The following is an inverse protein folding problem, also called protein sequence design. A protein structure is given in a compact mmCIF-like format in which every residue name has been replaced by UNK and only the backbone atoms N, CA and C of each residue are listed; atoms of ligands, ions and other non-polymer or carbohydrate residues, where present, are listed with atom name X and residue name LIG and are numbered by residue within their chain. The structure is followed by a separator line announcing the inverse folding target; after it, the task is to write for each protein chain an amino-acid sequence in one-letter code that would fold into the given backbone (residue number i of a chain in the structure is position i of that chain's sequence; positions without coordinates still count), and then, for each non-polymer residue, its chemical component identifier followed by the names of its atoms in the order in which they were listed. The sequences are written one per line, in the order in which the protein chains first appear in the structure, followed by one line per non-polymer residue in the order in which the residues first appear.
data_IF_995283362675
#
_entry.id   IF_995283362675
#
_cell.length_a   1.000
_cell.length_b   1.000
_cell.length_c   1.000
_cell.angle_alpha   90.00
_cell.angle_beta   90.00
_cell.angle_gamma   90.00
#
_symmetry.space_group_name_H-M   'P 1'
#
loop_
_entity.id
_entity.type
_entity.pdbx_description
1 polymer ?
#
# COMPACT_ATOMS: atom_id res chain seq x y z
N UNK A 1 -13.33 18.30 -34.40
CA UNK A 1 -12.56 18.81 -34.58
C UNK A 1 -11.02 18.94 -33.90
N UNK A 2 -10.13 19.14 -34.31
CA UNK A 2 -8.67 19.12 -33.16
C UNK A 2 -8.60 18.09 -32.61
N UNK A 3 -7.07 17.66 -32.60
CA UNK A 3 -5.82 17.83 -33.30
C UNK A 3 -4.94 16.58 -33.44
N UNK A 4 -4.42 15.79 -34.33
CA UNK A 4 -3.55 14.87 -34.19
C UNK A 4 -2.27 15.36 -33.69
N UNK A 5 -1.76 14.44 -33.05
CA UNK A 5 -0.13 14.71 -32.59
C UNK A 5 -0.07 13.05 -32.45
N UNK A 6 0.66 12.80 -33.43
CA UNK A 6 1.43 11.51 -33.76
C UNK A 6 2.97 11.94 -32.58
N UNK A 7 3.27 10.65 -32.02
CA UNK A 7 5.23 10.90 -32.10
C UNK A 7 5.53 9.50 -31.72
N UNK A 8 6.40 9.09 -32.89
CA UNK A 8 7.57 8.45 -32.99
C UNK A 8 7.40 6.66 -32.81
N UNK A 9 7.37 5.80 -33.25
CA UNK A 9 7.55 5.03 -33.04
C UNK A 9 9.47 4.52 -32.74
N UNK A 10 9.59 4.15 -31.94
CA UNK A 10 11.24 3.93 -30.99
C UNK A 10 11.22 2.37 -31.20
N UNK A 11 11.89 1.82 -32.73
CA UNK A 11 12.35 0.44 -33.02
C UNK A 11 13.60 -0.02 -31.74
N UNK A 12 13.18 -0.64 -30.74
CA UNK A 12 15.14 -0.89 -29.66
C UNK A 12 14.74 -2.32 -30.23
N UNK A 13 15.86 -2.32 -31.25
CA UNK A 13 16.69 -3.50 -31.77
C UNK A 13 17.06 -4.58 -30.29
N UNK A 14 16.92 -5.92 -30.80
CA UNK A 14 17.01 -7.00 -30.17
C UNK A 14 19.25 -6.50 -30.32
N UNK A 15 19.27 -7.04 -28.94
CA UNK A 15 20.80 -7.36 -28.83
C UNK A 15 20.65 -8.68 -28.09
N UNK A 16 20.90 -9.35 -29.15
CA UNK A 16 21.50 -11.08 -28.27
C UNK A 16 22.69 -10.93 -27.80
N UNK A 17 22.97 -11.30 -26.58
CA UNK A 17 24.43 -11.88 -26.02
C UNK A 17 23.98 -13.42 -25.50
N UNK A 18 24.90 -14.04 -26.20
CA UNK A 18 24.80 -15.36 -25.98
C UNK A 18 26.13 -15.32 -25.08
N UNK A 19 25.68 -15.81 -23.49
CA UNK A 19 27.24 -16.54 -22.85
C UNK A 19 26.48 -17.68 -22.50
N UNK A 20 27.25 -18.16 -22.48
CA UNK A 20 27.29 -19.84 -22.39
C UNK A 20 28.75 -20.37 -21.27
N UNK A 21 28.45 -20.56 -19.96
CA UNK A 21 29.33 -20.95 -18.90
C UNK A 21 28.91 -21.80 -18.70
N UNK A 22 29.27 -23.40 -18.92
CA UNK A 22 29.19 -25.09 -18.73
C UNK A 22 29.23 -25.25 -17.22
N UNK A 23 29.11 -26.11 -16.78
CA UNK A 23 29.38 -27.35 -16.14
C UNK A 23 29.16 -26.82 -14.79
N UNK A 24 28.58 -27.34 -13.95
CA UNK A 24 28.65 -28.03 -12.96
C UNK A 24 27.59 -29.19 -12.37
N UNK A 25 27.39 -30.10 -13.04
CA UNK A 25 26.43 -31.64 -12.39
C UNK A 25 27.11 -31.93 -10.78
N UNK A 26 25.97 -31.75 -10.05
CA UNK A 26 26.58 -33.02 -8.94
C UNK A 26 24.88 -33.32 -8.14
N UNK A 27 24.32 -34.34 -8.60
CA UNK A 27 23.37 -35.29 -8.17
C UNK A 27 24.50 -35.94 -7.08
N UNK A 28 23.69 -35.49 -6.06
CA UNK A 28 24.11 -36.78 -4.63
C UNK A 28 22.95 -36.92 -3.77
N UNK A 29 22.04 -37.64 -3.49
CA UNK A 29 21.19 -37.84 -2.67
C UNK A 29 21.46 -38.25 -0.93
N UNK A 30 20.83 -37.67 0.19
CA UNK A 30 21.24 -37.41 1.02
C UNK A 30 19.87 -37.50 2.44
N UNK A 31 19.32 -38.36 2.92
CA UNK A 31 18.03 -38.19 3.72
C UNK A 31 18.61 -37.98 5.47
N UNK A 32 17.80 -37.73 6.50
CA UNK A 32 17.96 -36.50 7.43
C UNK A 32 19.23 -36.82 8.35
N UNK A 33 19.15 -36.12 9.25
CA UNK A 33 19.54 -36.01 11.13
C UNK A 33 20.35 -34.45 11.17
N UNK A 34 19.35 -33.74 12.46
CA UNK A 34 19.17 -33.95 13.42
C UNK A 34 20.52 -32.86 14.42
N UNK A 35 20.44 -31.90 15.05
CA UNK A 35 21.46 -31.42 15.85
C UNK A 35 22.51 -30.87 16.19
N UNK A 36 22.36 -28.88 16.82
CA UNK A 36 23.44 -29.07 17.24
C UNK A 36 24.87 -27.79 16.69
N UNK A 37 25.42 -26.89 17.71
CA UNK A 37 25.74 -25.82 17.23
C UNK A 37 26.65 -25.15 16.98
N UNK A 38 27.31 -23.81 16.52
CA UNK A 38 28.16 -22.82 17.41
C UNK A 38 29.56 -22.96 16.28
N UNK A 39 29.69 -21.54 16.35
CA UNK A 39 30.98 -20.68 16.33
C UNK A 39 31.36 -20.67 14.35
N UNK A 40 31.51 -19.21 13.82
CA UNK A 40 32.18 -18.46 14.16
C UNK A 40 33.76 -17.84 12.97
N UNK A 41 33.31 -17.45 11.90
CA UNK A 41 34.61 -17.05 11.48
C UNK A 41 33.85 -15.93 10.44
N UNK A 42 34.13 -14.48 10.55
CA UNK A 42 35.22 -13.81 10.60
C UNK A 42 35.15 -12.60 9.15
N UNK A 43 34.55 -11.80 9.51
CA UNK A 43 34.49 -10.48 8.15
C UNK A 43 35.94 -9.41 8.59
N UNK A 44 35.86 -8.90 7.63
CA UNK A 44 37.21 -8.24 7.66
C UNK A 44 36.85 -7.02 7.93
N UNK A 45 37.30 -5.85 8.82
CA UNK A 45 37.22 -4.70 9.48
C UNK A 45 37.60 -3.62 7.94
N UNK A 46 36.62 -2.35 7.88
CA UNK A 46 37.45 -1.05 7.32
C UNK A 46 36.78 -0.10 8.58
N UNK A 47 37.92 0.90 8.67
CA UNK A 47 37.98 1.66 9.62
C UNK A 47 37.13 2.72 10.10
N UNK A 48 36.66 3.06 11.27
CA UNK A 48 36.13 4.36 11.58
C UNK A 48 36.85 5.55 11.98
N UNK A 49 36.68 7.21 11.52
CA UNK A 49 36.78 7.67 12.20
C UNK A 49 36.48 8.33 13.16
N UNK A 50 36.60 8.47 14.28
CA UNK A 50 35.91 9.22 15.10
C UNK A 50 36.01 10.30 15.47
N UNK A 51 34.42 11.23 16.26
CA UNK A 51 34.75 11.96 16.78
C UNK A 51 33.84 12.20 18.01
N UNK A 52 34.34 12.32 19.14
CA UNK A 52 34.25 12.08 20.55
C UNK A 52 33.64 13.75 20.72
N UNK A 53 32.16 13.86 21.27
CA UNK A 53 32.15 14.73 22.43
C UNK A 53 31.49 15.65 22.05
N UNK A 54 30.22 16.28 22.65
CA UNK A 54 30.18 16.47 24.27
C UNK A 54 28.52 16.80 24.55
N UNK A 55 27.96 15.95 25.44
CA UNK A 55 26.73 16.14 26.30
C UNK A 55 26.77 17.39 27.35
N UNK A 56 25.36 17.46 27.28
CA UNK A 56 25.40 18.82 27.84
C UNK A 56 23.54 18.37 28.45
N UNK A 57 23.16 18.23 29.16
CA UNK A 57 22.03 18.29 30.06
C UNK A 57 21.87 19.62 30.63
N UNK A 58 20.67 20.13 30.55
CA UNK A 58 20.75 20.91 31.99
C UNK A 58 19.06 20.64 32.59
N UNK A 59 19.15 19.96 34.04
CA UNK A 59 18.21 20.13 34.69
C UNK A 59 16.75 20.94 34.47
N UNK A 60 15.93 20.05 35.65
CA UNK A 60 14.33 21.02 35.81
C UNK A 60 14.24 22.06 36.72
N UNK A 61 13.58 22.65 36.00
CA UNK A 61 12.56 23.97 37.14
C UNK A 61 11.42 23.91 36.66
N UNK A 62 10.34 23.46 37.90
CA UNK A 62 9.45 23.61 38.31
C UNK A 62 8.99 25.28 38.88
N UNK A 63 7.94 26.17 38.18
CA UNK A 63 7.28 26.93 38.71
C UNK A 63 6.30 26.93 38.14
N UNK A 64 5.01 26.35 38.48
CA UNK A 64 4.28 26.65 39.43
C UNK A 64 3.47 28.65 39.18
N UNK A 65 2.09 28.79 39.45
CA UNK A 65 1.21 30.71 39.43
C UNK A 65 0.61 30.31 37.33
N UNK A 66 -0.61 29.75 37.84
CA UNK A 66 -1.91 30.62 38.00
C UNK A 66 -2.20 31.97 37.55
N UNK A 67 -3.27 32.18 36.82
CA UNK A 67 -3.86 32.88 36.41
C UNK A 67 -5.13 32.83 36.36
N UNK A 68 -6.29 32.74 36.70
CA UNK A 68 -7.09 32.77 36.40
C UNK A 68 -8.01 34.29 36.41
N UNK A 69 -9.25 33.97 36.15
CA UNK A 69 -10.13 34.83 36.09
C UNK A 69 -10.13 35.60 34.56
N UNK A 70 -10.68 35.77 33.40
CA UNK A 70 -12.42 35.43 33.38
C UNK A 70 -13.35 36.09 32.59
N UNK A 71 -13.99 35.65 32.07
CA UNK A 71 -15.41 36.17 31.83
C UNK A 71 -16.52 35.52 30.32
N UNK A 72 -17.65 34.65 31.44
CA UNK A 72 -18.24 34.30 30.09
C UNK A 72 -19.26 35.54 29.55
N UNK A 73 -19.76 35.01 28.50
CA UNK A 73 -21.39 35.08 27.83
C UNK A 73 -21.47 34.14 27.25
N UNK A 74 -22.62 33.36 27.76
CA UNK A 74 -23.57 32.41 27.10
C UNK A 74 -23.85 32.82 25.68
N UNK A 75 -24.58 31.69 24.89
CA UNK A 75 -25.80 32.12 24.40
C UNK A 75 -25.46 30.52 23.39
N UNK A 76 -26.34 29.68 24.11
CA UNK A 76 -26.91 28.68 23.23
C UNK A 76 -27.86 29.13 22.29
N UNK A 77 -27.51 28.01 21.18
CA UNK A 77 -29.17 27.62 20.46
C UNK A 77 -29.51 26.31 20.64
N UNK A 78 -30.48 26.31 21.48
CA UNK A 78 -31.78 25.40 21.27
C UNK A 78 -31.54 24.62 19.89
N UNK A 79 -31.67 23.42 19.99
CA UNK A 79 -33.00 22.08 19.57
C UNK A 79 -33.52 22.91 18.28
N UNK A 80 -33.51 22.17 17.18
CA UNK A 80 -34.10 21.44 16.57
C UNK A 80 -33.92 20.11 15.74
N UNK A 81 -34.18 18.98 16.18
CA UNK A 81 -35.07 18.58 15.65
C UNK A 81 -35.07 17.45 14.21
N UNK A 82 -35.24 16.56 14.43
CA UNK A 82 -34.85 15.06 14.00
C UNK A 82 -35.75 15.16 12.81
N UNK A 83 -35.32 15.39 11.66
CA UNK A 83 -35.45 14.59 10.40
C UNK A 83 -35.57 13.07 10.03
N UNK A 84 -36.16 12.04 10.64
CA UNK A 84 -36.32 10.75 10.56
C UNK A 84 -37.32 10.48 8.87
N UNK A 85 -35.64 10.47 8.15
CA UNK A 85 -35.75 10.17 6.85
C UNK A 85 -35.38 9.10 6.79
N UNK A 86 -36.60 8.08 6.80
CA UNK A 86 -36.17 6.90 6.36
C UNK A 86 -36.18 6.62 4.96
N UNK A 87 -34.72 6.82 4.65
CA UNK A 87 -33.73 7.20 3.54
C UNK A 87 -34.05 5.49 2.88
N UNK A 88 -35.13 4.75 2.83
CA UNK A 88 -35.09 3.34 2.02
C UNK A 88 -33.73 2.40 1.96
N UNK A 89 -33.60 1.84 2.58
CA UNK A 89 -32.23 0.70 2.58
C UNK A 89 -32.20 0.15 1.09
N UNK A 90 -31.25 0.86 0.60
CA UNK A 90 -30.41 0.93 -0.87
C UNK A 90 -30.47 -0.78 -0.58
N UNK A 91 -30.94 -1.77 -1.69
CA UNK A 91 -30.88 -2.98 -1.49
C UNK A 91 -29.40 -3.27 -1.56
N UNK A 92 -28.69 -3.96 -0.51
CA UNK A 92 -27.41 -4.56 -0.28
C UNK A 92 -27.31 -4.90 -1.54
N UNK A 93 -26.85 -4.46 -2.73
CA UNK A 93 -26.47 -5.61 -3.91
C UNK A 93 -25.48 -6.91 -3.43
N UNK A 94 -26.17 -7.49 -2.66
CA UNK A 94 -25.60 -9.12 -3.03
C UNK A 94 -25.84 -9.32 -4.11
N UNK A 95 -24.81 -8.86 -5.26
CA UNK A 95 -24.23 -9.74 -6.40
C UNK A 95 -23.94 -11.02 -5.99
N UNK A 96 -24.99 -11.65 -5.63
CA UNK A 96 -24.18 -13.39 -5.51
C UNK A 96 -22.99 -13.10 -7.04
N UNK A 97 -21.97 -13.43 -6.77
CA UNK A 97 -20.88 -12.96 -7.83
C UNK A 97 -21.41 -14.48 -8.69
N UNK A 98 -22.27 -14.11 -9.65
CA UNK A 98 -21.76 -15.45 -10.81
C UNK A 98 -20.39 -15.36 -10.86
N UNK A 99 -19.90 -16.60 -11.45
CA UNK A 99 -18.74 -17.61 -11.46
C UNK A 99 -18.03 -16.71 -12.42
N UNK A 100 -16.66 -15.92 -11.88
CA UNK A 100 -16.12 -15.19 -12.51
C UNK A 100 -15.11 -15.43 -13.35
N UNK A 101 -15.34 -15.56 -14.80
CA UNK A 101 -14.68 -15.89 -15.76
C UNK A 101 -13.11 -14.79 -15.76
N UNK A 102 -12.62 -14.90 -14.92
CA UNK A 102 -11.60 -13.97 -14.50
C UNK A 102 -10.27 -14.51 -13.66
N UNK A 103 -8.93 -13.70 -14.02
CA UNK A 103 -7.84 -13.85 -13.07
C UNK A 103 -6.62 -14.71 -13.67
N UNK A 104 -7.26 -15.89 -13.76
CA UNK A 104 -6.68 -17.67 -14.34
C UNK A 104 -5.83 -17.69 -15.84
N UNK A 105 -4.67 -17.05 -16.14
CA UNK A 105 -5.02 -17.34 -17.89
C UNK A 105 -5.57 -18.86 -18.27
N UNK A 106 -6.36 -19.21 -19.34
CA UNK A 106 -6.28 -17.72 -20.19
C UNK A 106 -7.49 -16.84 -20.46
N UNK A 107 -7.93 -16.70 -19.23
CA UNK A 107 -9.23 -15.79 -18.58
C UNK A 107 -8.64 -13.94 -18.28
N UNK A 108 -9.42 -13.24 -18.65
CA UNK A 108 -8.86 -11.69 -18.26
C UNK A 108 -8.51 -11.45 -17.23
N UNK A 109 -7.96 -10.28 -16.55
CA UNK A 109 -7.85 -10.26 -15.73
C UNK A 109 -9.28 -9.66 -15.25
N UNK A 110 -9.16 -10.05 -13.82
CA UNK A 110 -10.68 -9.42 -12.82
C UNK A 110 -10.86 -7.97 -12.90
N UNK A 111 -12.19 -7.31 -12.52
CA UNK A 111 -11.99 -5.94 -12.84
C UNK A 111 -11.03 -4.90 -12.18
N UNK A 112 -11.06 -5.60 -10.92
CA UNK A 112 -9.71 -4.69 -9.90
C UNK A 112 -8.85 -4.91 -10.06
N UNK A 113 -8.32 -5.98 -10.75
CA UNK A 113 -6.90 -6.85 -11.14
C UNK A 113 -6.30 -5.72 -12.13
N UNK A 114 -7.33 -5.98 -13.12
CA UNK A 114 -6.64 -5.05 -14.42
C UNK A 114 -7.20 -3.36 -13.78
N UNK A 115 -7.97 -2.89 -13.45
CA UNK A 115 -7.68 -1.70 -13.06
C UNK A 115 -6.30 -1.32 -12.32
N UNK A 116 -6.20 -2.01 -11.02
CA UNK A 116 -4.79 -1.56 -10.47
C UNK A 116 -3.87 -1.96 -11.04
N UNK A 117 -3.32 -2.71 -12.20
CA UNK A 117 -2.02 -2.54 -13.00
C UNK A 117 -2.18 -1.64 -13.97
N UNK A 118 -3.51 -1.26 -14.14
CA UNK A 118 -3.17 0.27 -15.06
C UNK A 118 -2.91 1.31 -14.60
N UNK A 119 -3.62 1.71 -13.41
CA UNK A 119 -3.36 2.90 -12.59
C UNK A 119 -2.19 2.74 -11.10
N UNK A 120 -1.66 1.74 -10.62
CA UNK A 120 -1.22 2.22 -9.65
C UNK A 120 0.50 1.30 -10.03
N UNK A 121 0.30 0.12 -10.95
CA UNK A 121 1.68 -0.47 -11.03
C UNK A 121 2.39 0.64 -11.60
N UNK A 122 1.88 1.80 -12.67
CA UNK A 122 3.60 2.15 -13.18
C UNK A 122 3.82 3.41 -12.65
N UNK A 123 2.97 3.93 -11.32
CA UNK A 123 2.95 4.92 -10.62
C UNK A 123 4.26 4.12 -9.57
N UNK A 124 4.00 3.18 -9.23
CA UNK A 124 4.94 1.95 -8.43
C UNK A 124 6.29 2.26 -9.11
N UNK A 125 6.15 1.33 -10.24
CA UNK A 125 7.67 1.34 -11.14
C UNK A 125 7.91 2.30 -11.44
N UNK A 126 7.14 4.05 -11.52
CA UNK A 126 8.55 5.22 -11.84
C UNK A 126 8.34 6.13 -10.54
N UNK A 127 8.13 5.64 -9.44
CA UNK A 127 7.96 6.67 -7.87
C UNK A 127 7.44 7.52 -8.35
N UNK A 128 6.37 7.28 -8.97
CA UNK A 128 5.33 8.63 -9.32
C UNK A 128 4.54 8.98 -8.00
N UNK A 129 4.83 9.49 -6.98
CA UNK A 129 4.28 9.76 -5.15
C UNK A 129 2.79 10.38 -5.57
N UNK A 130 2.69 11.55 -6.50
CA UNK A 130 1.45 12.17 -6.91
C UNK A 130 -0.11 11.47 -7.02
N UNK A 131 0.78 10.67 -8.58
CA UNK A 131 -0.28 9.38 -9.02
C UNK A 131 0.02 8.44 -8.26
N UNK A 132 0.31 7.87 -7.28
CA UNK A 132 0.09 6.51 -6.48
C UNK A 132 -0.95 7.17 -5.63
N UNK A 133 -0.80 8.51 -4.85
CA UNK A 133 -1.62 8.90 -4.06
C UNK A 133 -3.35 9.10 -4.91
N UNK A 134 -3.45 9.44 -5.57
CA UNK A 134 -4.27 9.43 -6.54
C UNK A 134 -5.18 8.20 -7.05
N UNK A 135 -4.80 7.56 -7.37
CA UNK A 135 -5.09 5.83 -7.49
C UNK A 135 -5.35 5.38 -5.91
N UNK A 136 -4.93 5.38 -5.17
CA UNK A 136 -4.93 5.05 -3.64
C UNK A 136 -6.06 5.51 -3.23
N UNK A 137 -6.70 6.91 -3.15
CA UNK A 137 -7.81 7.22 -2.87
C UNK A 137 -8.64 6.85 -3.63
N UNK A 138 -8.93 6.30 -4.99
CA UNK A 138 -9.58 6.08 -6.03
C UNK A 138 -9.95 4.43 -5.17
N UNK A 139 -8.67 3.53 -5.10
CA UNK A 139 -9.09 2.20 -4.32
C UNK A 139 -9.88 2.35 -3.20
N UNK A 140 -10.11 3.52 -2.22
CA UNK A 140 -10.75 3.72 -1.11
C UNK A 140 -12.26 3.70 -1.72
N UNK A 141 -12.85 3.99 -2.42
CA UNK A 141 -13.86 4.12 -2.99
C UNK A 141 -14.61 2.41 -3.46
N UNK A 142 -13.27 2.13 -3.38
CA UNK A 142 -13.53 0.42 -4.31
C UNK A 142 -14.04 -0.51 -2.84
N UNK A 143 -14.32 -0.19 -1.97
CA UNK A 143 -14.53 -1.14 -0.77
C UNK A 143 -15.85 -1.89 -0.38
N UNK A 144 -15.71 -3.19 -0.93
CA UNK A 144 -16.86 -4.24 -0.55
C UNK A 144 -17.74 -4.15 0.83
N UNK A 145 -18.77 -4.40 0.79
CA UNK A 145 -19.81 -4.82 2.15
C UNK A 145 -18.56 -5.97 2.67
N UNK A 146 -18.09 -5.43 4.30
CA UNK A 146 -17.13 -6.36 5.06
C UNK A 146 -16.22 -6.23 5.04
N UNK A 147 -15.24 -5.42 3.90
CA UNK A 147 -14.12 -4.93 4.14
C UNK A 147 -13.54 -3.76 4.91
N UNK A 148 -13.86 -4.28 6.58
CA UNK A 148 -13.63 -2.86 7.26
C UNK A 148 -12.32 -1.81 7.26
N UNK A 149 -11.26 -2.46 6.90
CA UNK A 149 -10.00 -1.62 7.14
C UNK A 149 -9.82 -1.03 5.14
N UNK A 150 -10.80 -1.33 4.57
CA UNK A 150 -9.99 -1.15 2.97
C UNK A 150 -9.61 0.58 2.26
N UNK A 151 -10.79 1.10 3.27
CA UNK A 151 -11.09 2.42 2.99
C UNK A 151 -9.56 3.09 3.65
N UNK A 152 -9.59 2.38 4.80
CA UNK A 152 -8.52 3.58 6.25
C UNK A 152 -6.67 3.28 5.37
N UNK A 153 -6.65 1.56 4.87
CA UNK A 153 -5.55 1.34 4.63
C UNK A 153 -4.72 2.14 3.22
N UNK A 154 -5.95 2.60 2.40
CA UNK A 154 -5.48 3.11 1.02
C UNK A 154 -5.39 4.83 1.64
N UNK A 155 -6.25 5.35 2.58
CA UNK A 155 -6.05 6.49 2.74
C UNK A 155 -4.75 6.67 3.24
N UNK A 156 -4.72 6.01 4.32
CA UNK A 156 -3.06 5.52 5.03
C UNK A 156 -2.00 5.69 3.36
N UNK A 157 -1.85 4.73 2.88
CA UNK A 157 -0.78 4.70 1.79
C UNK A 157 -1.02 6.23 1.39
N UNK A 158 -2.13 6.77 1.13
CA UNK A 158 -2.12 7.57 -0.10
C UNK A 158 -1.90 8.97 0.87
N UNK A 159 -2.03 9.03 1.66
CA UNK A 159 -1.35 10.24 2.88
C UNK A 159 -0.01 10.29 3.11
N UNK A 160 0.55 8.70 2.81
CA UNK A 160 2.34 8.55 2.48
C UNK A 160 2.69 8.87 1.33
N UNK A 161 2.07 8.23 0.66
CA UNK A 161 2.44 9.19 -1.00
C UNK A 161 2.96 10.42 -1.00
N UNK A 162 1.74 11.48 -0.77
CA UNK A 162 1.49 12.36 -0.33
C UNK A 162 2.76 13.49 0.78
N UNK A 163 3.03 12.64 1.30
CA UNK A 163 3.79 13.11 2.21
C UNK A 163 5.45 12.49 1.97
N UNK A 164 5.64 11.89 0.09
CA UNK A 164 6.88 11.62 0.02
C UNK A 164 7.59 10.06 0.76
N UNK A 165 6.66 9.52 1.20
CA UNK A 165 6.73 7.85 1.49
C UNK A 165 6.68 6.68 0.80
N UNK A 166 7.79 6.54 0.19
CA UNK A 166 7.16 5.63 -1.12
C UNK A 166 7.57 4.20 0.16
N UNK A 167 8.21 3.44 0.87
CA UNK A 167 8.12 2.89 1.51
C UNK A 167 6.75 2.80 2.76
N UNK A 168 6.08 3.70 3.09
CA UNK A 168 5.24 3.43 4.06
C UNK A 168 3.67 3.40 3.38
N UNK A 169 3.98 4.04 1.68
CA UNK A 169 2.87 3.61 0.78
C UNK A 169 3.08 2.13 0.44
N UNK A 170 4.12 1.41 0.13
CA UNK A 170 4.41 0.05 -0.47
C UNK A 170 3.47 -0.57 0.67
N UNK A 171 4.12 -0.33 2.11
CA UNK A 171 3.64 -1.18 3.21
C UNK A 171 2.20 -0.97 3.11
N UNK A 172 1.02 0.36 2.87
CA UNK A 172 -0.38 -0.06 2.94
C UNK A 172 -0.63 -1.25 1.50
N UNK A 173 -0.02 -1.13 0.50
CA UNK A 173 -0.38 -1.97 -0.64
C UNK A 173 -0.22 -3.60 -0.04
N UNK A 174 0.97 -3.51 0.85
CA UNK A 174 0.86 -5.14 1.46
C UNK A 174 0.08 -5.56 2.42
N UNK A 175 -0.30 -4.83 3.56
CA UNK A 175 -1.39 -4.77 4.59
C UNK A 175 -2.39 -5.01 3.84
N UNK A 176 -2.66 -3.94 2.92
CA UNK A 176 -4.47 -4.37 2.19
C UNK A 176 -4.60 -5.98 1.13
N UNK A 177 -3.47 -6.05 0.94
CA UNK A 177 -3.34 -7.61 0.12
C UNK A 177 -3.32 -8.71 1.35
N UNK A 178 -2.62 -8.41 2.25
CA UNK A 178 -2.74 -9.60 3.42
C UNK A 178 -3.85 -9.76 4.30
N UNK A 179 -4.51 -8.70 4.53
CA UNK A 179 -6.22 -8.97 4.57
C UNK A 179 -6.69 -9.44 3.92
N UNK A 180 -7.17 -8.81 2.65
CA UNK A 180 -7.93 -9.16 2.14
C UNK A 180 -7.80 -10.05 0.74
N UNK A 181 -6.48 -10.27 -0.06
CA UNK A 181 -6.36 -10.28 -1.24
C UNK A 181 -6.72 -11.99 -1.47
N UNK A 182 -7.19 -13.14 -0.34
CA UNK A 182 -7.60 -14.06 -0.36
C UNK A 182 -8.86 -13.95 -0.58
N UNK A 183 -9.77 -13.30 0.55
CA UNK A 183 -10.95 -12.97 0.97
C UNK A 183 -11.61 -12.60 -0.56
N UNK A 184 -10.89 -11.63 -1.54
CA UNK A 184 -11.66 -10.70 -2.01
C UNK A 184 -11.73 -12.06 -3.59
N UNK A 185 -10.53 -12.41 -3.60
CA UNK A 185 -10.32 -14.05 -4.40
C UNK A 185 -11.52 -14.98 -4.89
N UNK A 186 -11.99 -15.38 -3.56
CA UNK A 186 -12.96 -16.31 -3.33
C UNK A 186 -14.16 -15.49 -3.66
N UNK A 187 -15.00 -14.61 -3.09
CA UNK A 187 -15.91 -13.75 -2.97
C UNK A 187 -16.47 -12.68 -3.67
N UNK A 188 -14.90 -12.15 -4.28
CA UNK A 188 -15.39 -10.52 -5.34
C UNK A 188 -14.37 -10.82 -6.43
N UNK A 189 -13.82 -11.81 -6.94
CA UNK A 189 -13.48 -11.44 -8.27
C UNK A 189 -14.03 -10.85 -9.44
N UNK A 190 -15.68 -11.49 -9.80
CA UNK A 190 -16.50 -10.87 -10.93
C UNK A 190 -16.69 -9.47 -10.11
N UNK A 191 -16.51 -9.06 -9.21
CA UNK A 191 -17.07 -7.72 -9.02
C UNK A 191 -17.02 -6.31 -10.36
N UNK A 192 -17.24 -6.19 -10.56
CA UNK A 192 -17.56 -4.34 -11.40
C UNK A 192 -17.39 -3.28 -10.47
N UNK A 193 -16.27 -2.62 -11.21
CA UNK A 193 -15.83 -1.04 -10.30
C UNK A 193 -15.99 -0.36 -10.73
#
# INVERSE_FOLDING_TARGET
MFVRHGLLSVSVALGLSLGAVACSKSESGGAPEADKPAASAAAPASASAAVSATATAPAANANVEETDAGNAVAAAPTTKEATKDAGKAQPAASGSAEVANCGTKPQPDCPLQAWMKVNTNPAIASNDLPALATALDKIATFAPPGYTNWASISKDGAKAARDGDMSAAKASCRGCHDQYKQKYKTEMRGRKI
#
